data_IF_163859301111
#
_entry.id   IF_163859301111
#
_cell.length_a   1.000
_cell.length_b   1.000
_cell.length_c   1.000
_cell.angle_alpha   90.00
_cell.angle_beta   90.00
_cell.angle_gamma   90.00
#
_symmetry.space_group_name_H-M   'P 1'
#
loop_
_entity.id
_entity.type
_entity.pdbx_description
1 polymer ?
#
# COMPACT_ATOMS: atom_id res chain seq x y z
N UNK A 1 28.20 -16.08 -34.27
CA UNK A 1 28.63 -14.90 -32.95
C UNK A 1 26.86 -15.17 -32.62
N UNK A 2 27.31 -16.21 -31.32
CA UNK A 2 25.81 -16.54 -30.64
C UNK A 2 25.56 -14.86 -29.96
N UNK A 3 24.82 -13.91 -30.03
CA UNK A 3 24.24 -13.28 -29.09
C UNK A 3 23.29 -13.71 -28.03
N UNK A 4 23.96 -13.19 -27.19
CA UNK A 4 23.61 -14.25 -25.82
C UNK A 4 21.95 -13.24 -25.68
N UNK A 5 20.78 -14.33 -25.44
CA UNK A 5 19.37 -13.45 -25.69
C UNK A 5 19.85 -12.34 -24.37
N UNK A 6 19.18 -11.51 -24.43
CA UNK A 6 19.33 -10.15 -23.55
C UNK A 6 18.53 -11.12 -22.42
N UNK A 7 19.02 -10.58 -20.92
CA UNK A 7 18.63 -11.41 -20.04
C UNK A 7 17.82 -10.81 -19.78
N UNK A 8 16.28 -11.80 -19.33
CA UNK A 8 14.88 -11.03 -19.12
C UNK A 8 15.55 -10.52 -17.16
N UNK A 9 15.18 -9.34 -17.04
CA UNK A 9 15.78 -8.82 -15.91
C UNK A 9 14.54 -9.15 -14.85
N UNK A 10 13.13 -9.20 -15.60
CA UNK A 10 11.89 -9.01 -14.62
C UNK A 10 10.75 -10.00 -15.75
N UNK A 11 10.47 -11.25 -15.10
CA UNK A 11 9.41 -12.21 -16.07
C UNK A 11 8.22 -12.16 -14.72
N UNK A 12 7.57 -11.92 -15.41
CA UNK A 12 6.03 -12.07 -14.70
C UNK A 12 4.63 -13.02 -15.78
N UNK A 13 4.17 -13.71 -15.26
CA UNK A 13 2.82 -14.94 -15.74
C UNK A 13 1.98 -14.71 -15.89
N UNK A 14 1.10 -14.99 -15.89
CA UNK A 14 -0.15 -14.96 -14.78
C UNK A 14 -1.48 -15.88 -15.53
N UNK A 15 -1.74 -16.66 -14.42
CA UNK A 15 -2.89 -17.48 -15.16
C UNK A 15 -4.14 -17.20 -14.61
N UNK A 16 -5.76 -17.65 -15.60
CA UNK A 16 -6.74 -17.47 -14.96
C UNK A 16 -7.47 -18.22 -15.46
N UNK A 17 -8.53 -18.73 -14.22
CA UNK A 17 -9.97 -19.66 -14.29
C UNK A 17 -10.64 -19.23 -15.58
N UNK A 18 -11.58 -19.72 -15.93
CA UNK A 18 -12.85 -19.54 -17.49
C UNK A 18 -13.78 -18.47 -16.87
N UNK A 19 -13.32 -18.10 -15.18
CA UNK A 19 -14.38 -16.74 -14.78
C UNK A 19 -13.60 -15.39 -14.88
N UNK A 20 -12.34 -16.06 -15.09
CA UNK A 20 -11.50 -14.43 -15.12
C UNK A 20 -10.62 -14.28 -13.55
N UNK A 21 -10.88 -15.28 -12.81
CA UNK A 21 -10.33 -15.19 -11.50
C UNK A 21 -8.57 -15.55 -11.63
N UNK A 22 -7.97 -14.71 -10.85
CA UNK A 22 -6.54 -15.22 -11.36
C UNK A 22 -6.01 -16.10 -10.38
N UNK A 23 -5.97 -17.60 -10.69
CA UNK A 23 -5.47 -18.77 -9.94
C UNK A 23 -3.91 -18.80 -9.82
N UNK A 24 -2.97 -17.84 -10.72
CA UNK A 24 -1.66 -19.06 -10.86
C UNK A 24 -0.33 -17.31 -10.87
N UNK A 25 0.31 -17.00 -10.04
CA UNK A 25 1.17 -15.82 -10.75
C UNK A 25 2.25 -16.75 -10.53
N UNK A 26 3.28 -16.39 -12.03
CA UNK A 26 4.65 -16.93 -11.32
C UNK A 26 5.42 -16.25 -11.60
N UNK A 27 6.69 -15.27 -10.66
CA UNK A 27 7.12 -14.36 -10.83
C UNK A 27 8.78 -14.94 -10.92
N UNK A 28 9.33 -14.56 -11.87
CA UNK A 28 10.39 -15.00 -11.57
C UNK A 28 11.79 -14.79 -10.13
N UNK A 29 11.29 -13.41 -10.02
CA UNK A 29 12.52 -12.66 -8.42
C UNK A 29 11.81 -13.41 -7.54
N UNK A 30 9.77 -13.43 -7.11
CA UNK A 30 9.24 -13.92 -5.68
C UNK A 30 9.02 -15.33 -5.80
N UNK A 31 9.26 -15.97 -7.28
CA UNK A 31 8.17 -17.21 -7.57
C UNK A 31 7.30 -17.55 -7.79
N UNK A 32 6.39 -18.92 -7.29
CA UNK A 32 4.80 -19.17 -8.00
C UNK A 32 4.72 -19.21 -6.88
N UNK A 33 2.80 -18.23 -7.11
CA UNK A 33 1.94 -18.35 -5.68
C UNK A 33 0.47 -18.44 -6.51
N UNK A 34 -0.16 -19.09 -5.75
CA UNK A 34 -1.16 -20.25 -6.53
C UNK A 34 -2.86 -19.27 -5.90
N UNK A 35 -3.96 -19.47 -6.05
CA UNK A 35 -4.90 -18.76 -5.70
C UNK A 35 -5.91 -19.66 -5.50
N UNK A 36 -7.20 -19.32 -4.67
CA UNK A 36 -8.02 -20.34 -5.03
C UNK A 36 -8.98 -19.39 -4.39
N UNK A 37 -10.27 -19.49 -4.69
CA UNK A 37 -11.84 -18.63 -4.82
C UNK A 37 -12.88 -19.97 -4.61
N UNK A 38 -13.56 -19.33 -3.62
CA UNK A 38 -15.25 -19.72 -3.03
C UNK A 38 -16.15 -19.54 -4.44
N UNK A 39 -17.38 -20.33 -4.37
CA UNK A 39 -18.75 -20.03 -5.44
C UNK A 39 -19.22 -18.78 -5.65
N UNK A 40 -18.53 -17.67 -4.45
CA UNK A 40 -18.98 -16.65 -4.49
C UNK A 40 -17.62 -15.27 -5.42
N UNK A 41 -16.93 -16.21 -5.79
CA UNK A 41 -15.19 -15.31 -6.29
C UNK A 41 -14.26 -14.54 -5.19
N UNK A 42 -14.64 -15.13 -4.18
CA UNK A 42 -14.01 -14.45 -2.94
C UNK A 42 -12.53 -15.28 -2.33
N UNK A 43 -11.68 -14.91 -2.65
CA UNK A 43 -10.45 -15.48 -2.41
C UNK A 43 -10.52 -16.27 -1.02
N UNK A 44 -9.91 -17.83 -1.36
CA UNK A 44 -9.95 -18.53 -0.38
C UNK A 44 -8.27 -19.00 0.11
N UNK A 45 -7.62 -18.69 -0.66
CA UNK A 45 -6.22 -18.99 -0.45
C UNK A 45 -5.78 -18.07 -1.00
N UNK A 46 -4.16 -17.91 -0.87
CA UNK A 46 -3.14 -16.90 -1.03
C UNK A 46 -2.13 -17.33 -0.76
N UNK A 47 -1.21 -18.45 -1.75
CA UNK A 47 0.22 -19.26 -0.80
C UNK A 47 -0.32 -19.81 0.70
N UNK A 48 0.26 -19.92 1.39
CA UNK A 48 0.20 -20.37 2.41
C UNK A 48 -0.93 -19.64 3.26
N UNK A 49 -1.59 -18.83 2.92
CA UNK A 49 -2.56 -18.14 3.96
C UNK A 49 -3.97 -18.51 3.54
N UNK A 50 -4.61 -18.36 4.40
CA UNK A 50 -6.14 -19.07 4.33
C UNK A 50 -7.42 -17.98 4.45
N UNK A 51 -8.11 -17.39 3.48
CA UNK A 51 -9.41 -16.77 3.94
C UNK A 51 -11.00 -17.36 4.38
N UNK A 52 -11.50 -17.14 5.42
CA UNK A 52 -12.73 -17.62 5.71
C UNK A 52 -13.57 -16.19 5.76
N UNK A 53 -15.34 -16.51 5.46
CA UNK A 53 -15.65 -15.18 5.75
C UNK A 53 -16.98 -15.80 5.91
N UNK A 54 -17.51 -14.98 6.83
CA UNK A 54 -18.84 -14.95 7.60
C UNK A 54 -20.12 -15.00 6.34
N UNK A 55 -21.43 -15.26 6.98
CA UNK A 55 -22.35 -14.55 5.72
C UNK A 55 -22.68 -13.25 5.26
N UNK A 56 -22.05 -12.08 5.87
CA UNK A 56 -21.81 -10.89 5.47
C UNK A 56 -21.10 -10.53 4.96
N UNK A 57 -20.23 -11.48 4.36
CA UNK A 57 -18.72 -11.47 3.38
C UNK A 57 -17.56 -10.59 4.26
N UNK A 58 -17.48 -10.63 5.87
CA UNK A 58 -16.63 -10.04 6.39
C UNK A 58 -15.66 -11.40 6.75
N UNK A 59 -14.21 -10.92 6.65
CA UNK A 59 -13.16 -11.71 6.60
C UNK A 59 -13.25 -12.15 8.10
N UNK A 60 -13.19 -13.52 8.61
CA UNK A 60 -13.39 -14.24 10.19
C UNK A 60 -12.12 -15.57 10.33
N UNK A 61 -11.58 -15.76 11.41
CA UNK A 61 -10.59 -16.75 11.99
C UNK A 61 -11.54 -17.36 12.47
N UNK A 62 -12.87 -17.21 13.00
CA UNK A 62 -13.77 -17.64 13.76
C UNK A 62 -13.84 -16.66 14.89
N UNK A 63 -13.65 -15.04 14.97
CA UNK A 63 -13.29 -14.17 15.73
C UNK A 63 -14.31 -13.50 15.64
N UNK A 64 -14.63 -12.44 16.47
CA UNK A 64 -16.01 -11.43 16.90
C UNK A 64 -16.23 -10.58 15.97
N UNK A 65 -17.54 -10.37 15.10
CA UNK A 65 -17.74 -9.49 14.32
C UNK A 65 -19.47 -8.68 14.64
N UNK A 66 -19.10 -7.68 15.46
CA UNK A 66 -20.40 -6.95 15.91
C UNK A 66 -20.56 -5.69 15.00
N UNK A 67 -22.04 -5.59 14.70
CA UNK A 67 -22.59 -4.83 14.21
C UNK A 67 -21.50 -4.70 11.98
N UNK A 68 -21.62 -5.48 11.82
CA UNK A 68 -20.83 -5.61 10.79
C UNK A 68 -18.98 -5.38 11.07
N UNK A 69 -18.70 -4.91 11.85
CA UNK A 69 -17.42 -4.72 12.23
C UNK A 69 -16.45 -5.40 13.24
N UNK A 70 -15.46 -5.84 12.26
CA UNK A 70 -14.40 -7.03 12.95
C UNK A 70 -13.60 -6.16 14.41
N UNK A 71 -14.66 -6.80 15.81
CA UNK A 71 -13.45 -6.46 16.68
C UNK A 71 -12.43 -7.41 17.63
N UNK A 72 -12.26 -8.71 16.89
CA UNK A 72 -10.98 -9.62 16.91
C UNK A 72 -10.81 -10.11 15.76
N UNK A 73 -9.55 -10.71 15.68
CA UNK A 73 -8.61 -10.93 14.43
C UNK A 73 -7.53 -11.46 14.59
N UNK A 74 -7.16 -12.26 14.27
CA UNK A 74 -5.36 -13.14 14.50
C UNK A 74 -4.94 -12.86 15.96
N UNK A 75 -5.57 -13.13 17.11
CA UNK A 75 -5.17 -12.10 18.33
C UNK A 75 -5.19 -10.63 18.28
N UNK A 76 -5.43 -9.97 16.93
CA UNK A 76 -5.54 -8.43 17.61
C UNK A 76 -6.94 -8.16 17.94
N UNK A 77 -6.76 -7.15 18.91
CA UNK A 77 -8.51 -6.58 18.84
C UNK A 77 -8.45 -5.07 18.35
N UNK A 78 -9.60 -4.76 17.99
CA UNK A 78 -10.45 -3.12 16.96
C UNK A 78 -11.59 -2.94 17.90
N UNK A 79 -11.50 -1.23 17.93
CA UNK A 79 -12.12 -0.64 18.78
C UNK A 79 -12.78 0.33 17.72
N UNK A 80 -14.10 0.63 17.55
CA UNK A 80 -14.11 2.01 16.68
C UNK A 80 -15.20 2.83 17.30
N UNK A 81 -15.26 3.86 16.52
CA UNK A 81 -16.02 5.41 17.12
C UNK A 81 -17.27 4.79 16.33
N UNK A 82 -18.74 5.90 16.94
CA UNK A 82 -19.90 5.35 16.27
C UNK A 82 -20.05 5.36 14.97
N UNK A 83 -19.18 6.49 14.44
CA UNK A 83 -19.19 6.65 12.98
C UNK A 83 -18.66 5.06 12.17
N UNK A 84 -18.01 4.88 12.65
CA UNK A 84 -17.40 3.15 11.93
C UNK A 84 -15.76 3.67 11.62
N UNK A 85 -15.11 4.74 12.59
CA UNK A 85 -13.68 4.70 12.49
C UNK A 85 -13.08 3.85 13.37
N UNK A 86 -11.91 3.18 13.09
CA UNK A 86 -11.21 2.43 13.73
C UNK A 86 -10.30 3.52 14.57
N UNK A 87 -10.59 3.60 16.25
CA UNK A 87 -9.69 4.13 16.88
C UNK A 87 -9.04 4.17 17.85
N UNK A 88 -8.90 2.56 18.17
CA UNK A 88 -7.66 1.58 18.57
C UNK A 88 -7.68 -0.07 18.02
N UNK A 89 -6.68 0.06 17.80
CA UNK A 89 -5.72 -1.28 17.21
C UNK A 89 -4.99 -2.16 18.66
N UNK A 90 -5.40 -3.02 19.25
CA UNK A 90 -4.48 -3.93 20.05
C UNK A 90 -3.61 -5.46 19.44
N UNK A 91 -2.56 -4.74 18.78
CA UNK A 91 -1.87 -6.50 18.40
C UNK A 91 -1.64 -7.30 19.54
N UNK A 92 -1.04 -8.46 19.23
CA UNK A 92 -0.99 -9.67 20.32
C UNK A 92 0.22 -9.64 20.52
N UNK A 93 1.43 -8.85 20.09
CA UNK A 93 2.98 -8.57 20.72
C UNK A 93 2.68 -7.88 21.51
N UNK A 94 1.93 -6.77 22.17
CA UNK A 94 1.56 -5.61 22.80
C UNK A 94 2.21 -4.43 22.27
N UNK A 95 2.19 -4.37 20.91
CA UNK A 95 1.66 -2.76 20.63
C UNK A 95 0.31 -2.50 20.24
N UNK A 96 0.09 -0.77 20.44
CA UNK A 96 -1.68 -0.22 20.59
C UNK A 96 -0.91 0.66 19.95
N UNK A 97 -2.07 0.89 18.69
CA UNK A 97 -2.35 1.96 18.03
C UNK A 97 -3.87 2.83 18.49
N UNK A 98 -3.23 4.25 18.46
CA UNK A 98 -4.92 5.14 18.47
C UNK A 98 -4.56 5.84 17.50
N UNK A 99 -5.90 5.87 16.77
CA UNK A 99 -6.46 6.85 15.63
C UNK A 99 -7.18 7.83 15.76
N UNK A 100 -6.99 9.24 15.57
CA UNK A 100 -7.96 10.41 15.67
C UNK A 100 -8.47 10.94 14.03
N UNK A 101 -9.89 11.23 14.05
CA UNK A 101 -10.24 11.55 13.06
C UNK A 101 -10.74 12.96 13.05
N UNK A 102 -11.10 14.02 11.71
CA UNK A 102 -11.71 15.08 11.53
C UNK A 102 -12.92 15.20 11.73
N UNK A 103 -13.99 15.96 11.30
CA UNK A 103 -15.47 16.06 11.32
C UNK A 103 -15.71 15.30 9.45
N UNK A 104 -14.84 15.01 8.67
CA UNK A 104 -14.97 14.78 7.59
C UNK A 104 -14.31 13.23 7.27
N UNK A 105 -14.03 12.32 8.63
CA UNK A 105 -13.72 11.21 9.05
C UNK A 105 -12.26 10.59 8.36
N UNK A 106 -11.64 11.94 8.45
CA UNK A 106 -10.11 11.92 7.62
C UNK A 106 -9.49 11.64 9.43
N UNK A 107 -8.37 10.77 8.61
CA UNK A 107 -7.58 10.46 10.02
C UNK A 107 -6.43 11.63 9.79
N UNK A 108 -6.91 12.42 11.21
CA UNK A 108 -5.60 13.60 11.52
C UNK A 108 -4.24 13.21 12.11
N UNK A 109 -4.60 11.82 12.92
CA UNK A 109 -3.34 11.61 14.01
C UNK A 109 -3.43 10.07 13.95
N UNK A 110 -2.21 9.29 14.25
CA UNK A 110 -1.69 8.08 15.01
C UNK A 110 -0.78 7.92 15.60
N UNK A 111 -1.11 7.47 16.68
CA UNK A 111 -0.07 6.99 17.94
C UNK A 111 0.30 6.01 18.18
N UNK A 112 1.72 5.81 18.24
CA UNK A 112 1.98 4.01 18.36
C UNK A 112 2.60 3.63 19.47
N UNK A 113 2.12 2.56 20.32
CA UNK A 113 2.94 2.35 21.70
C UNK A 113 3.56 1.25 21.54
N UNK A 114 4.89 0.88 21.61
CA UNK A 114 5.46 -0.88 21.35
C UNK A 114 5.70 -0.30 23.26
N UNK A 115 6.08 -2.09 23.26
CA UNK A 115 6.46 -2.44 24.65
C UNK A 115 7.99 -2.20 24.74
N UNK A 116 7.74 -1.29 25.66
CA UNK A 116 9.41 -0.64 26.18
C UNK A 116 10.12 0.87 25.51
N UNK A 117 9.27 1.42 24.36
CA UNK A 117 9.58 2.12 23.61
C UNK A 117 8.35 3.61 24.31
N UNK A 118 9.26 4.30 24.13
CA UNK A 118 8.40 5.72 23.91
C UNK A 118 7.41 5.80 22.80
N UNK A 119 5.82 6.50 22.86
CA UNK A 119 4.94 6.46 22.16
C UNK A 119 5.49 7.52 20.82
N UNK A 120 5.27 7.15 19.75
CA UNK A 120 5.63 7.99 18.44
C UNK A 120 4.14 8.28 17.89
N UNK A 121 4.35 9.58 17.41
CA UNK A 121 3.19 10.37 16.80
C UNK A 121 3.23 10.88 15.73
N UNK A 122 2.00 10.46 14.32
CA UNK A 122 1.96 10.81 13.17
C UNK A 122 0.80 11.83 12.95
N UNK A 123 0.96 12.69 12.07
CA UNK A 123 0.17 13.79 11.91
C UNK A 123 -0.24 14.01 10.38
N UNK A 124 -1.22 14.09 9.98
CA UNK A 124 -1.60 13.87 8.49
C UNK A 124 -2.45 15.21 8.42
N UNK A 125 -2.50 16.21 7.40
CA UNK A 125 -3.33 17.17 6.86
C UNK A 125 -4.24 16.44 5.48
N UNK A 126 -4.76 17.42 5.04
CA UNK A 126 -5.48 16.91 3.28
C UNK A 126 -6.21 18.32 3.18
N UNK A 127 -6.50 18.06 2.04
CA UNK A 127 -7.11 19.73 1.01
C UNK A 127 -8.87 19.49 0.97
N UNK A 128 -9.09 20.62 0.90
CA UNK A 128 -10.77 21.05 0.88
C UNK A 128 -11.47 19.13 -0.31
N UNK A 129 -10.66 18.46 -0.88
CA UNK A 129 -11.30 17.53 -1.66
C UNK A 129 -10.51 16.08 -0.89
N UNK A 130 -10.32 16.04 0.14
CA UNK A 130 -9.92 15.04 0.99
C UNK A 130 -8.59 14.21 0.89
N UNK A 131 -7.53 14.86 -0.35
CA UNK A 131 -6.34 14.35 -0.15
C UNK A 131 -5.22 14.75 0.70
N UNK A 132 -4.52 13.81 0.79
CA UNK A 132 -3.74 14.00 1.82
C UNK A 132 -2.17 14.60 1.65
N UNK A 133 -1.99 16.17 1.99
CA UNK A 133 -1.46 17.31 1.60
C UNK A 133 0.12 17.04 2.26
N UNK A 134 -0.04 16.78 3.41
CA UNK A 134 1.25 16.57 4.57
C UNK A 134 1.16 15.15 5.15
N UNK A 135 2.12 14.53 5.89
CA UNK A 135 2.31 13.72 6.67
C UNK A 135 3.73 14.27 7.73
N UNK A 136 2.93 14.18 8.84
CA UNK A 136 4.31 14.74 9.76
C UNK A 136 4.55 13.30 10.56
N UNK A 137 6.20 13.42 10.83
CA UNK A 137 7.06 12.15 11.35
C UNK A 137 7.02 12.39 12.67
N UNK A 138 7.08 11.84 13.91
CA UNK A 138 7.49 11.92 15.66
C UNK A 138 8.71 12.79 15.40
N UNK A 139 9.77 13.00 14.73
CA UNK A 139 10.85 13.98 14.29
C UNK A 139 10.72 15.15 14.07
N UNK A 140 9.63 15.34 14.18
CA UNK A 140 9.12 16.76 12.90
C UNK A 140 9.44 16.49 12.11
N UNK A 141 9.96 15.34 10.88
CA UNK A 141 10.14 15.73 9.47
C UNK A 141 8.62 16.11 8.45
N UNK A 142 8.82 16.79 7.59
CA UNK A 142 6.93 16.50 6.97
C UNK A 142 7.46 16.33 5.57
N UNK A 143 6.49 15.33 4.98
CA UNK A 143 6.44 15.00 3.92
C UNK A 143 5.05 15.84 3.71
N UNK A 144 5.51 16.55 2.01
CA UNK A 144 4.17 17.11 1.73
C UNK A 144 3.70 16.60 0.36
N UNK A 145 2.64 16.52 -0.42
CA UNK A 145 2.34 15.80 -1.30
C UNK A 145 1.74 16.81 -2.34
N UNK A 146 2.01 16.65 -3.51
CA UNK A 146 1.49 17.39 -4.85
C UNK A 146 0.72 16.73 -5.65
N UNK A 147 -0.72 17.10 -6.10
CA UNK A 147 -1.45 16.52 -6.82
C UNK A 147 -1.70 17.02 -8.19
N UNK A 148 -2.50 16.14 -8.85
CA UNK A 148 -2.70 16.78 -10.15
C UNK A 148 -3.66 15.95 -10.39
N UNK A 149 -5.29 15.96 -10.23
CA UNK A 149 -6.06 15.87 -9.73
C UNK A 149 -6.47 14.58 -8.91
N UNK A 150 -6.22 13.31 -9.40
CA UNK A 150 -6.23 12.70 -8.02
C UNK A 150 -4.95 11.60 -7.74
N UNK A 151 -3.91 12.13 -8.71
CA UNK A 151 -2.90 11.86 -9.38
C UNK A 151 -1.43 12.16 -8.12
N UNK A 152 -1.08 11.39 -7.48
CA UNK A 152 0.35 12.00 -6.55
C UNK A 152 1.26 12.32 -7.77
N UNK A 153 1.49 13.46 -7.91
CA UNK A 153 2.71 14.38 -9.10
C UNK A 153 4.15 14.54 -8.31
N UNK A 154 3.91 15.15 -7.03
CA UNK A 154 5.07 15.31 -6.32
C UNK A 154 5.29 14.70 -4.75
N UNK A 155 6.32 14.26 -4.51
CA UNK A 155 6.52 14.18 -2.97
C UNK A 155 7.76 15.15 -2.46
N UNK A 156 7.24 16.23 -1.60
CA UNK A 156 8.66 17.14 -0.82
C UNK A 156 9.17 16.30 0.53
N UNK A 157 10.32 15.77 0.57
CA UNK A 157 11.11 15.88 1.44
C UNK A 157 12.28 16.45 1.77
N UNK A 158 12.19 16.55 3.09
CA UNK A 158 13.44 17.88 3.49
C UNK A 158 15.00 17.37 2.76
N UNK A 159 15.50 16.40 2.28
CA UNK A 159 16.92 16.18 1.67
C UNK A 159 16.38 16.24 -0.09
N UNK A 160 15.05 15.91 -0.38
CA UNK A 160 14.59 15.29 -1.82
C UNK A 160 13.08 15.34 -2.20
N UNK A 161 13.10 15.96 -3.52
CA UNK A 161 11.98 15.61 -4.48
C UNK A 161 11.48 14.45 -4.92
N UNK A 162 10.64 13.72 -4.82
CA UNK A 162 10.26 12.82 -6.16
C UNK A 162 9.09 13.33 -6.87
N UNK A 163 9.21 13.07 -8.61
CA UNK A 163 8.05 13.21 -9.25
C UNK A 163 7.91 12.20 -9.85
N UNK A 164 6.59 11.73 -10.02
CA UNK A 164 5.92 10.53 -10.49
C UNK A 164 4.98 11.30 -12.08
N UNK A 165 6.01 10.16 -12.94
CA UNK A 165 5.47 11.05 -14.70
C UNK A 165 4.83 9.01 -14.47
N UNK A 166 3.31 9.32 -15.36
CA UNK A 166 2.37 8.41 -15.55
C UNK A 166 2.48 8.12 -17.18
N UNK A 167 2.15 6.97 -17.35
CA UNK A 167 1.92 6.92 -19.09
C UNK A 167 1.19 7.66 -19.92
N UNK A 168 0.06 7.98 -19.56
CA UNK A 168 -0.73 8.73 -19.89
C UNK A 168 -1.77 9.81 -19.21
N UNK A 169 -2.53 10.53 -19.35
CA UNK A 169 -3.19 12.04 -18.79
C UNK A 169 -4.44 11.55 -17.86
N UNK A 170 -4.78 10.15 -18.10
CA UNK A 170 -6.36 9.70 -17.09
C UNK A 170 -5.71 8.02 -16.63
N UNK A 171 -4.10 7.44 -16.39
CA UNK A 171 -3.99 6.89 -16.04
C UNK A 171 -3.58 6.81 -14.68
N UNK A 172 -3.47 6.06 -13.71
CA UNK A 172 -2.74 6.10 -12.47
C UNK A 172 -1.55 4.57 -12.27
N UNK A 173 -1.10 4.10 -13.96
CA UNK A 173 -0.08 3.67 -13.65
C UNK A 173 0.86 4.33 -13.83
N UNK A 174 2.31 4.63 -12.62
CA UNK A 174 2.89 5.35 -12.76
C UNK A 174 4.57 4.58 -13.87
N UNK A 175 4.94 5.07 -14.64
CA UNK A 175 5.69 5.21 -14.78
C UNK A 175 7.11 5.19 -14.49
N UNK A 176 7.60 5.94 -14.41
CA UNK A 176 8.75 6.90 -13.90
C UNK A 176 8.88 7.47 -12.83
N UNK A 177 10.18 7.22 -11.99
CA UNK A 177 9.89 8.17 -10.54
C UNK A 177 11.40 9.09 -10.63
N UNK A 178 10.81 10.12 -10.54
CA UNK A 178 12.59 10.78 -11.00
C UNK A 178 12.59 11.50 -9.43
N UNK A 179 14.35 11.69 -8.72
CA UNK A 179 14.49 11.90 -7.94
C UNK A 179 15.56 13.38 -8.15
N UNK A 180 15.22 14.65 -7.24
CA UNK A 180 15.96 15.57 -7.19
C UNK A 180 16.03 15.88 -5.69
N UNK A 181 17.58 16.29 -5.77
CA UNK A 181 18.45 16.20 -4.26
C UNK A 181 17.99 17.58 -4.15
N UNK A 182 17.56 17.80 -2.75
CA UNK A 182 17.92 19.67 -2.58
C UNK A 182 19.28 19.94 -1.99
N UNK A 183 19.86 21.34 -3.23
CA UNK A 183 21.06 21.53 -2.89
C UNK A 183 21.88 21.48 -4.59
N UNK A 184 21.66 20.39 -4.92
CA UNK A 184 22.10 19.95 -6.21
C UNK A 184 21.60 19.98 -7.09
N UNK A 185 22.19 20.42 -8.51
CA UNK A 185 21.94 21.01 -9.87
C UNK A 185 22.12 19.22 -10.59
N UNK A 186 22.62 18.19 -9.94
CA UNK A 186 23.16 17.45 -11.07
C UNK A 186 22.53 16.02 -10.67
N UNK A 187 21.67 15.69 -9.36
CA UNK A 187 21.83 14.23 -9.04
C UNK A 187 20.55 14.13 -9.48
N UNK A 188 20.17 14.15 -10.93
CA UNK A 188 19.02 13.32 -11.06
C UNK A 188 18.38 11.73 -11.10
N UNK A 189 18.26 10.97 -10.50
CA UNK A 189 17.89 9.52 -10.52
C UNK A 189 16.37 8.91 -11.01
N UNK A 190 16.64 8.72 -12.15
CA UNK A 190 15.57 8.31 -12.50
C UNK A 190 15.15 6.51 -12.34
N UNK A 191 14.09 6.55 -11.64
CA UNK A 191 13.88 4.87 -11.91
C UNK A 191 12.24 4.41 -11.76
N UNK A 192 12.46 3.36 -13.40
CA UNK A 192 11.12 3.21 -13.88
C UNK A 192 10.41 1.77 -13.41
N UNK A 193 9.35 2.28 -13.31
CA UNK A 193 8.18 1.03 -12.55
C UNK A 193 7.92 0.40 -13.68
N UNK A 194 7.95 -1.15 -12.95
CA UNK A 194 7.59 -2.09 -13.74
C UNK A 194 6.41 -2.81 -13.12
N UNK A 195 5.39 -2.54 -13.50
CA UNK A 195 3.99 -2.45 -12.93
C UNK A 195 3.14 -4.28 -13.06
N UNK A 196 2.16 -4.81 -12.35
CA UNK A 196 1.72 -5.76 -12.44
C UNK A 196 0.54 -5.79 -13.35
N UNK A 197 0.25 -7.06 -13.95
CA UNK A 197 -1.13 -6.83 -15.11
C UNK A 197 -2.37 -5.85 -14.59
N UNK A 198 -2.32 -5.47 -13.33
CA UNK A 198 -3.62 -4.14 -13.05
C UNK A 198 -3.04 -2.84 -12.65
N UNK A 199 -1.59 -3.18 -13.04
CA UNK A 199 -1.19 -1.43 -13.02
C UNK A 199 -0.71 -1.05 -11.92
N UNK A 200 0.08 -2.27 -10.70
CA UNK A 200 0.14 -1.91 -9.93
C UNK A 200 1.94 -1.98 -10.04
N UNK A 201 2.61 -0.85 -9.07
CA UNK A 201 4.33 -1.19 -8.90
C UNK A 201 4.88 -2.17 -8.44
N UNK A 202 5.49 -3.28 -8.37
CA UNK A 202 6.11 -4.21 -7.95
C UNK A 202 7.53 -3.93 -7.56
N UNK A 203 7.87 -3.09 -9.05
CA UNK A 203 9.66 -3.38 -8.61
C UNK A 203 10.11 -1.98 -9.31
N UNK A 204 11.35 -1.28 -9.25
CA UNK A 204 12.17 -0.31 -9.94
C UNK A 204 12.91 -0.09 -10.11
N UNK A 205 13.92 0.03 -11.63
CA UNK A 205 15.17 -0.24 -11.92
C UNK A 205 15.65 1.21 -12.64
N UNK A 206 16.75 0.96 -13.01
CA UNK A 206 17.53 2.10 -13.66
C UNK A 206 16.93 2.14 -14.60
N UNK A 207 18.19 3.14 -15.34
CA UNK A 207 18.35 3.32 -16.83
C UNK A 207 19.47 1.98 -17.22
N UNK A 208 20.02 1.49 -16.31
CA UNK A 208 20.78 -0.05 -16.42
C UNK A 208 20.69 -1.03 -16.35
N UNK A 209 18.94 -1.60 -15.79
CA UNK A 209 18.55 -2.57 -15.71
C UNK A 209 18.72 -2.72 -13.79
N UNK A 210 19.28 -2.20 -13.03
CA UNK A 210 19.49 -2.58 -11.58
C UNK A 210 18.71 -2.51 -11.26
#
# INVERSE_FOLDING_TARGET
HNKADPAVLIGRSYQYDTTGNLIRTDDQTNGSRDYTYDALGRITQSADEHYRYDPAHNLTDGSRIGGNRLTQYQGSNYRYDPLGNLIEKQQHDGEIQYYRYNADNQLTEAEIHKPGESPVQYRYRYDPMGRRIAKVHPDGNEIQYLWDGSRLLQEYRKDRTYTYVYTEDRNYEPLAQITTYNGSDKAREILYYHNDQIGIPREMTDEEGN
#
